data_IF_987647823814
#
_entry.id   IF_987647823814
#
_cell.length_a   1.000
_cell.length_b   1.000
_cell.length_c   1.000
_cell.angle_alpha   90.00
_cell.angle_beta   90.00
_cell.angle_gamma   90.00
#
_symmetry.space_group_name_H-M   'P 1'
#
loop_
_entity.id
_entity.type
_entity.pdbx_description
1 polymer ?
#
# COMPACT_ATOMS: atom_id res chain seq x y z
N UNK A 1 11.59 14.22 -21.81
CA UNK A 1 11.66 15.25 -20.92
C UNK A 1 13.32 14.85 -20.12
N UNK A 2 14.04 15.34 -20.09
CA UNK A 2 15.24 14.97 -20.43
C UNK A 2 15.57 14.93 -18.58
N UNK A 3 15.42 14.44 -17.56
CA UNK A 3 15.47 14.19 -16.48
C UNK A 3 17.10 14.60 -15.89
N UNK A 4 17.20 15.42 -15.24
CA UNK A 4 19.01 15.79 -14.67
C UNK A 4 19.22 14.68 -13.96
N UNK A 5 20.60 14.19 -13.79
CA UNK A 5 21.28 13.06 -13.46
C UNK A 5 20.66 12.53 -12.21
N UNK A 6 20.25 13.23 -11.28
CA UNK A 6 19.89 13.02 -9.98
C UNK A 6 18.38 13.67 -9.71
N UNK A 7 17.75 12.49 -9.35
CA UNK A 7 16.24 13.01 -8.99
C UNK A 7 16.04 12.92 -7.54
N UNK A 8 16.24 13.65 -6.32
CA UNK A 8 15.82 12.93 -5.00
C UNK A 8 14.06 13.18 -5.03
N UNK A 9 13.71 11.89 -4.46
CA UNK A 9 11.82 11.73 -3.97
C UNK A 9 11.94 11.61 -2.59
N UNK A 10 10.96 12.17 -1.97
CA UNK A 10 10.25 11.97 -0.99
C UNK A 10 8.95 11.75 -0.90
N UNK A 11 8.85 10.94 -0.58
CA UNK A 11 7.60 10.33 -0.19
C UNK A 11 6.96 9.74 1.06
N UNK A 12 5.93 9.89 1.54
CA UNK A 12 5.00 8.82 2.08
C UNK A 12 3.65 7.77 2.20
N UNK A 13 4.09 6.98 2.78
CA UNK A 13 3.52 5.73 2.26
C UNK A 13 2.40 5.79 4.05
N UNK A 14 1.25 5.67 3.43
CA UNK A 14 -0.29 5.46 4.61
C UNK A 14 -0.23 3.88 4.73
N UNK A 15 -0.41 3.32 6.08
CA UNK A 15 -0.63 1.70 5.85
C UNK A 15 -2.34 1.81 5.54
N UNK A 16 -2.73 0.75 5.15
CA UNK A 16 -3.86 0.44 4.70
C UNK A 16 -5.12 0.92 5.70
N UNK A 17 -6.11 1.96 4.74
CA UNK A 17 -6.97 2.79 5.97
C UNK A 17 -6.24 3.99 6.51
N UNK A 18 -5.21 4.31 6.55
CA UNK A 18 -4.83 5.37 7.03
C UNK A 18 -4.88 7.09 6.85
N UNK A 19 -4.77 6.90 5.22
CA UNK A 19 -5.26 8.10 4.64
C UNK A 19 -6.95 7.91 4.81
N UNK A 20 -7.95 7.53 5.17
CA UNK A 20 -9.09 7.64 5.43
C UNK A 20 -9.42 8.20 6.83
N UNK A 21 -8.25 8.62 7.55
CA UNK A 21 -8.30 9.53 8.77
C UNK A 21 -8.59 11.39 8.40
N UNK A 22 -7.66 11.20 7.00
CA UNK A 22 -7.60 12.56 6.44
C UNK A 22 -8.47 12.94 5.49
N UNK A 23 -9.71 12.37 5.20
CA UNK A 23 -10.21 13.07 3.93
C UNK A 23 -11.47 11.67 4.37
N UNK A 24 -12.51 12.90 4.10
CA UNK A 24 -14.41 12.31 3.92
C UNK A 24 -14.64 11.38 2.81
N UNK A 25 -13.60 11.50 1.58
CA UNK A 25 -14.10 11.13 0.68
C UNK A 25 -13.76 9.40 0.61
N UNK A 26 -14.59 8.93 -0.36
CA UNK A 26 -14.20 7.16 -0.34
C UNK A 26 -13.03 7.00 -1.16
N UNK A 27 -11.88 6.50 -0.49
CA UNK A 27 -10.47 6.16 -1.43
C UNK A 27 -10.50 5.59 -2.43
N UNK A 28 -11.74 4.95 -3.12
CA UNK A 28 -11.67 4.54 -4.23
C UNK A 28 -11.88 5.55 -5.53
N UNK A 29 -12.08 6.59 -5.11
CA UNK A 29 -12.33 7.59 -5.78
C UNK A 29 -10.80 8.36 -6.23
N UNK A 30 -9.75 8.03 -5.43
CA UNK A 30 -8.12 8.34 -5.29
C UNK A 30 -7.36 7.26 -6.18
N UNK A 31 -7.99 6.34 -6.64
CA UNK A 31 -7.54 5.19 -6.77
C UNK A 31 -6.89 5.54 -8.40
N UNK A 32 -5.65 4.99 -8.36
CA UNK A 32 -4.83 5.46 -9.74
C UNK A 32 -5.07 7.05 -9.97
N UNK A 33 -5.06 7.82 -9.11
CA UNK A 33 -4.93 9.07 -9.48
C UNK A 33 -4.12 9.66 -9.29
N UNK A 34 -3.59 10.91 -9.43
CA UNK A 34 -2.82 11.69 -9.02
C UNK A 34 -3.20 12.87 -8.76
N UNK A 35 -3.20 13.38 -6.96
CA UNK A 35 -3.73 14.71 -6.81
C UNK A 35 -2.57 15.23 -6.06
N UNK A 36 -2.62 17.07 -6.48
CA UNK A 36 -2.13 17.70 -5.98
C UNK A 36 -1.87 17.83 -4.61
N UNK A 37 -1.16 18.01 -3.69
CA UNK A 37 -1.29 18.70 -2.29
C UNK A 37 -2.34 20.04 -2.58
N UNK A 38 -2.34 20.87 -3.53
CA UNK A 38 -3.37 21.81 -3.97
C UNK A 38 -4.36 21.99 -3.64
N UNK A 39 -5.00 20.77 -3.70
CA UNK A 39 -6.36 20.00 -4.00
C UNK A 39 -6.65 19.31 -2.49
N UNK A 40 -5.32 19.21 -1.77
CA UNK A 40 -5.59 18.95 -0.05
C UNK A 40 -5.40 19.56 0.61
N UNK A 41 -5.84 21.29 0.57
CA UNK A 41 -5.12 22.43 1.56
C UNK A 41 -5.79 22.23 2.67
N UNK A 42 -6.93 21.67 2.86
CA UNK A 42 -7.22 21.28 4.59
C UNK A 42 -6.10 20.43 5.43
N UNK A 43 -5.42 19.54 4.59
CA UNK A 43 -4.01 18.66 4.90
C UNK A 43 -2.94 19.76 4.69
N UNK A 44 -2.31 19.97 3.83
CA UNK A 44 -1.10 20.82 3.53
C UNK A 44 -2.07 22.27 2.77
N UNK A 45 -1.25 23.14 3.96
CA UNK A 45 -1.24 24.43 3.10
C UNK A 45 -0.62 24.84 2.24
N UNK A 46 -0.52 25.95 1.76
CA UNK A 46 0.88 26.75 0.66
C UNK A 46 1.90 27.25 1.61
N UNK A 47 1.83 26.61 2.53
CA UNK A 47 3.92 26.90 2.94
C UNK A 47 4.55 25.59 3.18
N UNK A 48 3.49 24.50 2.92
CA UNK A 48 3.94 23.06 3.34
C UNK A 48 4.94 22.60 2.36
N UNK A 49 4.93 22.97 0.84
CA UNK A 49 6.16 22.69 0.56
C UNK A 49 7.37 23.19 0.29
N UNK A 50 7.03 24.98 0.62
CA UNK A 50 8.43 25.62 0.90
C UNK A 50 8.86 25.38 1.97
N UNK A 51 8.19 24.49 3.35
CA UNK A 51 9.31 24.03 4.46
C UNK A 51 9.65 22.75 4.21
N UNK A 52 9.02 22.11 3.39
CA UNK A 52 9.39 20.76 2.84
C UNK A 52 10.79 20.85 2.28
N UNK A 53 10.40 21.87 1.34
CA UNK A 53 11.83 21.90 0.30
C UNK A 53 13.43 22.71 0.99
N UNK A 54 12.72 23.49 2.26
CA UNK A 54 14.10 23.89 3.34
C UNK A 54 14.66 22.47 3.96
N UNK A 55 14.14 21.46 4.09
CA UNK A 55 14.53 20.84 5.08
C UNK A 55 16.10 20.24 4.20
N UNK A 56 17.35 20.15 4.52
CA UNK A 56 18.76 19.42 4.11
C UNK A 56 18.34 17.71 4.05
N UNK A 57 18.10 17.44 5.07
CA UNK A 57 17.57 15.82 5.28
C UNK A 57 16.11 15.40 5.58
N UNK A 58 16.21 14.19 5.03
CA UNK A 58 14.98 12.98 5.44
C UNK A 58 14.47 13.33 6.78
N UNK A 59 15.08 13.66 7.74
CA UNK A 59 14.92 13.79 9.28
C UNK A 59 14.00 14.92 9.50
N UNK A 60 14.27 16.10 8.67
CA UNK A 60 13.64 17.40 8.91
C UNK A 60 12.44 17.43 7.96
N UNK A 61 12.52 16.89 6.81
CA UNK A 61 11.47 16.21 6.11
C UNK A 61 10.30 15.59 6.82
N UNK A 62 10.67 15.02 7.34
CA UNK A 62 9.80 13.85 8.17
C UNK A 62 9.14 14.16 8.89
N UNK A 63 9.79 15.51 9.88
CA UNK A 63 9.03 16.17 11.30
C UNK A 63 8.01 17.37 10.63
N UNK A 64 8.08 17.91 9.28
CA UNK A 64 7.41 18.52 8.64
C UNK A 64 5.88 17.89 8.34
N UNK A 65 6.17 16.70 7.39
CA UNK A 65 5.23 16.17 7.37
C UNK A 65 4.07 15.77 7.97
N UNK A 66 5.08 15.43 9.56
CA UNK A 66 4.61 14.72 10.90
C UNK A 66 3.53 15.69 11.39
N UNK A 67 4.11 16.88 11.59
CA UNK A 67 3.57 18.37 12.57
C UNK A 67 1.96 18.74 11.55
N UNK A 68 1.98 19.01 10.57
CA UNK A 68 0.98 18.54 9.51
C UNK A 68 -0.04 17.85 9.66
N UNK A 69 0.67 16.37 9.77
CA UNK A 69 -0.72 15.53 9.55
C UNK A 69 -1.41 15.57 11.26
N UNK A 70 -0.36 15.60 12.63
CA UNK A 70 -0.75 15.72 13.67
C UNK A 70 -1.80 16.79 13.47
N UNK A 71 -1.39 18.29 13.36
CA UNK A 71 -2.27 19.34 13.71
C UNK A 71 -3.27 19.13 13.04
N UNK A 72 -4.09 18.62 11.55
CA UNK A 72 -4.79 18.06 11.17
C UNK A 72 -5.67 16.94 11.67
N UNK A 73 -5.20 15.89 12.27
CA UNK A 73 -6.01 14.83 13.02
C UNK A 73 -6.39 15.60 14.49
N UNK A 74 -5.81 16.23 15.19
CA UNK A 74 -6.29 17.46 16.32
C UNK A 74 -7.70 18.17 16.00
N UNK A 75 -7.89 18.28 15.05
CA UNK A 75 -9.01 18.84 14.58
C UNK A 75 -9.87 17.82 14.17
N UNK A 76 -9.42 17.19 13.63
CA UNK A 76 -10.30 16.46 12.32
C UNK A 76 -10.37 14.53 12.29
N UNK A 77 -10.14 14.52 13.44
CA UNK A 77 -9.95 13.25 14.17
C UNK A 77 -10.87 12.19 13.13
N UNK A 78 -10.78 11.14 12.30
CA UNK A 78 -11.57 10.40 12.20
C UNK A 78 -10.93 9.04 12.43
N UNK A 79 -12.32 7.64 13.56
CA UNK A 79 -11.16 6.77 13.96
C UNK A 79 -11.60 5.75 12.16
N UNK A 80 -10.35 5.49 12.18
CA UNK A 80 -10.25 4.36 11.14
C UNK A 80 -11.63 3.40 11.66
N UNK A 81 -12.61 2.30 10.97
CA UNK A 81 -13.14 1.53 10.51
C UNK A 81 -12.86 0.10 11.28
N UNK A 82 -12.69 -0.42 12.74
CA UNK A 82 -12.78 -1.63 13.29
C UNK A 82 -12.95 -2.60 12.08
N UNK A 83 -13.86 -2.66 11.45
CA UNK A 83 -14.20 -3.71 10.91
C UNK A 83 -13.39 -4.18 10.02
N UNK A 84 -13.07 -2.88 9.17
CA UNK A 84 -11.89 -2.93 8.14
C UNK A 84 -10.07 -2.91 8.72
N UNK A 85 -10.33 -2.41 9.13
CA UNK A 85 -8.94 -2.88 10.07
C UNK A 85 -8.59 -4.09 10.34
N UNK A 86 -9.60 -4.77 10.81
CA UNK A 86 -9.84 -6.13 11.48
C UNK A 86 -9.20 -7.06 10.17
N UNK A 87 -9.98 -6.57 9.02
CA UNK A 87 -10.17 -7.72 7.95
C UNK A 87 -8.78 -7.34 7.50
N UNK A 88 -8.26 -6.15 7.12
CA UNK A 88 -7.07 -5.81 6.70
C UNK A 88 -5.94 -6.36 7.00
N UNK A 89 -5.77 -6.40 8.68
CA UNK A 89 -4.97 -7.49 9.59
C UNK A 89 -4.68 -8.90 9.55
N UNK A 90 -6.09 -9.45 9.07
CA UNK A 90 -6.28 -10.78 8.67
C UNK A 90 -6.01 -10.86 7.46
N UNK A 91 -6.29 -10.75 6.14
CA UNK A 91 -5.41 -10.69 4.94
C UNK A 91 -3.75 -10.49 4.95
N UNK A 92 -3.52 -9.27 5.66
CA UNK A 92 -1.79 -8.96 5.74
C UNK A 92 -0.96 -10.44 6.43
N UNK A 93 -1.77 -10.67 7.45
CA UNK A 93 -1.25 -12.40 8.61
C UNK A 93 -1.31 -13.43 7.28
N UNK A 94 -1.95 -12.97 7.05
CA UNK A 94 -2.64 -14.58 5.83
C UNK A 94 -1.98 -14.41 4.18
N UNK A 95 -0.93 -13.78 4.27
CA UNK A 95 -0.56 -13.16 3.19
C UNK A 95 -1.17 -13.11 1.77
N UNK A 96 -2.72 -12.61 2.14
CA UNK A 96 -3.63 -12.53 1.33
C UNK A 96 -4.22 -14.04 0.80
N UNK A 97 -3.88 -15.47 1.71
CA UNK A 97 -4.44 -16.31 1.48
C UNK A 97 -6.18 -16.67 1.41
N UNK A 98 -6.30 -16.23 2.72
CA UNK A 98 -7.79 -16.35 3.41
C UNK A 98 -8.70 -15.74 2.10
N UNK A 99 -10.02 -16.43 2.65
CA UNK A 99 -11.13 -16.05 1.32
C UNK A 99 -12.00 -14.98 1.74
N UNK A 100 -12.21 -14.15 1.11
CA UNK A 100 -13.72 -12.97 0.92
C UNK A 100 -14.67 -13.71 2.25
N UNK A 101 -15.17 -14.94 1.67
CA UNK A 101 -16.11 -15.58 2.87
C UNK A 101 -15.83 -15.38 4.07
N UNK A 102 -14.54 -16.19 4.63
CA UNK A 102 -13.96 -16.31 6.01
C UNK A 102 -13.72 -15.12 6.38
N UNK A 103 -13.44 -13.99 5.62
CA UNK A 103 -13.03 -12.33 6.06
C UNK A 103 -14.53 -11.77 6.76
N UNK A 104 -15.28 -12.42 5.91
CA UNK A 104 -17.26 -11.91 6.47
C UNK A 104 -17.40 -12.59 7.66
N UNK A 105 -16.89 -13.69 7.38
CA UNK A 105 -17.56 -14.69 9.07
C UNK A 105 -16.83 -13.85 9.71
N UNK A 106 -15.54 -13.55 10.16
CA UNK A 106 -14.74 -12.83 11.31
C UNK A 106 -15.00 -11.27 11.45
N UNK A 107 -15.54 -10.56 10.77
CA UNK A 107 -15.72 -9.00 11.13
C UNK A 107 -17.72 -9.26 11.03
N UNK A 108 -18.26 -10.25 10.80
CA UNK A 108 -19.99 -10.26 10.93
C UNK A 108 -20.33 -8.84 9.98
N UNK A 109 -20.25 -9.46 8.70
CA UNK A 109 -20.98 -8.64 7.50
C UNK A 109 -21.21 -9.27 6.54
N UNK A 110 -22.53 -8.74 5.99
CA UNK A 110 -22.68 -9.55 4.88
C UNK A 110 -21.79 -8.87 3.49
N UNK A 111 -21.63 -9.53 2.81
CA UNK A 111 -21.04 -9.24 1.38
C UNK A 111 -21.11 -8.13 0.57
N UNK A 112 -22.34 -7.61 0.69
CA UNK A 112 -22.54 -6.18 -0.22
C UNK A 112 -22.09 -4.95 0.90
N UNK A 113 -22.33 -4.84 2.32
CA UNK A 113 -21.86 -3.75 3.26
C UNK A 113 -20.34 -4.44 3.44
N UNK A 114 -19.48 -5.70 3.34
CA UNK A 114 -18.14 -5.68 3.71
C UNK A 114 -17.43 -4.95 2.40
N UNK A 115 -17.97 -5.27 1.02
CA UNK A 115 -17.14 -5.02 -0.27
C UNK A 115 -17.50 -3.68 -0.20
N UNK A 116 -18.78 -2.93 0.27
CA UNK A 116 -18.62 -1.18 0.16
C UNK A 116 -17.80 -0.85 1.41
N UNK A 117 -17.82 -0.95 2.79
CA UNK A 117 -17.36 -0.48 3.59
C UNK A 117 -15.44 -0.47 3.24
N UNK A 118 -15.38 -1.87 2.97
CA UNK A 118 -13.68 -1.72 2.77
C UNK A 118 -13.55 -1.32 1.67
N UNK A 119 -13.83 -1.20 0.16
CA UNK A 119 -13.46 -0.40 -0.97
C UNK A 119 -13.47 1.05 -0.70
N UNK A 120 -14.64 1.82 0.30
CA UNK A 120 -14.72 3.30 0.86
C UNK A 120 -13.29 3.21 1.84
N UNK A 121 -12.99 2.94 2.68
CA UNK A 121 -11.92 2.70 3.57
C UNK A 121 -10.41 2.52 3.13
N UNK A 122 -10.34 1.85 2.00
CA UNK A 122 -9.28 1.34 1.23
C UNK A 122 -8.97 1.73 -0.02
N UNK A 123 -9.57 2.06 -0.79
CA UNK A 123 -9.94 2.18 -2.27
C UNK A 123 -9.69 0.92 -3.23
N UNK A 124 -9.91 -0.06 -2.57
CA UNK A 124 -9.88 -1.23 -3.06
C UNK A 124 -11.05 -2.49 -2.62
N UNK A 125 -11.17 -3.47 -3.48
CA UNK A 125 -12.11 -4.33 -2.54
C UNK A 125 -11.59 -5.52 -1.89
N UNK A 126 -11.82 -6.14 -1.16
CA UNK A 126 -11.26 -7.23 -0.27
C UNK A 126 -10.57 -8.10 -1.00
N UNK A 127 -10.95 -8.82 -2.34
CA UNK A 127 -10.20 -9.25 -3.64
C UNK A 127 -9.62 -9.01 -3.67
N UNK A 128 -9.73 -7.73 -4.63
CA UNK A 128 -8.16 -6.87 -5.54
C UNK A 128 -7.10 -6.78 -4.15
N UNK A 129 -7.35 -5.98 -2.79
CA UNK A 129 -6.78 -6.22 -2.03
C UNK A 129 -5.83 -6.94 -1.59
N UNK A 130 -6.16 -8.73 -0.93
CA UNK A 130 -5.91 -10.07 -1.14
C UNK A 130 -5.20 -9.97 -2.06
N UNK A 131 -5.87 -9.70 -2.97
CA UNK A 131 -4.37 -10.31 -4.51
C UNK A 131 -2.86 -8.95 -4.63
N UNK A 132 -3.47 -7.86 -4.34
CA UNK A 132 -2.21 -7.04 -3.98
C UNK A 132 -1.04 -7.65 -3.01
N UNK A 133 -1.96 -8.41 -1.77
CA UNK A 133 -0.72 -8.89 -0.64
C UNK A 133 0.00 -9.98 -1.40
N UNK A 134 -0.51 -11.07 -1.81
CA UNK A 134 -0.77 -12.73 -2.07
C UNK A 134 0.54 -11.87 -3.17
N UNK A 135 0.33 -11.13 -4.25
CA UNK A 135 1.80 -10.26 -5.07
C UNK A 135 2.74 -10.19 -4.56
N UNK A 136 2.70 -9.59 -3.07
CA UNK A 136 3.73 -8.71 -2.58
C UNK A 136 4.35 -9.79 -2.11
N UNK A 137 3.60 -10.71 -1.10
CA UNK A 137 4.56 -11.71 -0.49
C UNK A 137 5.10 -12.89 -1.46
N UNK A 138 4.59 -12.86 -2.77
CA UNK A 138 5.20 -13.83 -4.23
C UNK A 138 6.25 -13.45 -4.17
N UNK A 139 6.48 -11.96 -4.26
CA UNK A 139 7.63 -11.04 -5.04
C UNK A 139 8.77 -11.23 -4.06
N UNK A 140 8.41 -11.58 -2.81
CA UNK A 140 9.55 -11.55 -1.54
C UNK A 140 9.70 -12.78 -1.30
N UNK A 141 9.03 -13.57 -1.70
CA UNK A 141 8.79 -15.58 -1.46
C UNK A 141 10.18 -15.47 -2.53
N UNK A 142 10.28 -14.87 -4.12
CA UNK A 142 11.44 -14.93 -5.11
C UNK A 142 12.67 -14.29 -4.71
N UNK A 143 12.34 -13.04 -3.96
CA UNK A 143 13.86 -12.15 -4.02
C UNK A 143 14.72 -12.91 -2.69
N UNK A 144 13.97 -13.53 -1.75
CA UNK A 144 14.57 -14.15 -0.52
C UNK A 144 15.26 -15.65 -0.76
N UNK A 145 14.70 -16.22 -1.48
CA UNK A 145 15.50 -17.80 -2.19
C UNK A 145 16.58 -17.70 -2.93
N UNK A 146 17.72 -18.26 -2.55
CA UNK A 146 18.64 -18.61 -2.90
C UNK A 146 18.84 -19.33 -3.74
N UNK A 147 17.70 -20.79 -4.07
CA UNK A 147 17.73 -21.72 -5.14
C UNK A 147 16.16 -21.36 -5.53
N UNK A 148 15.55 -21.00 -6.37
CA UNK A 148 14.45 -21.11 -6.48
C UNK A 148 13.67 -21.96 -7.33
N UNK A 149 13.14 -22.87 -7.01
CA UNK A 149 11.81 -23.53 -7.54
C UNK A 149 10.46 -22.75 -7.41
N UNK A 150 10.63 -22.17 -9.03
CA UNK A 150 8.92 -21.12 -9.50
C UNK A 150 7.60 -21.96 -9.25
N UNK A 151 7.21 -23.88 -8.97
CA UNK A 151 6.57 -24.02 -8.65
C UNK A 151 6.42 -24.47 -7.05
N UNK A 152 7.12 -24.36 -6.53
CA UNK A 152 7.16 -24.42 -4.50
C UNK A 152 7.17 -23.04 -4.48
N UNK A 153 7.34 -22.32 -5.07
CA UNK A 153 7.50 -20.20 -4.64
C UNK A 153 6.10 -20.00 -5.13
N UNK A 154 5.18 -20.84 -5.96
CA UNK A 154 3.55 -20.32 -6.27
C UNK A 154 2.82 -20.89 -5.46
N UNK A 155 3.11 -22.06 -4.96
CA UNK A 155 2.37 -22.94 -3.88
C UNK A 155 2.53 -22.62 -2.37
N UNK A 156 4.00 -22.00 -2.03
CA UNK A 156 4.00 -21.01 -0.93
C UNK A 156 3.16 -19.91 -0.32
N UNK A 157 3.52 -19.40 -1.89
CA UNK A 157 2.62 -17.70 -1.78
C UNK A 157 1.04 -18.12 -2.35
N UNK A 158 0.21 -19.42 -2.01
CA UNK A 158 -0.77 -19.31 -2.06
C UNK A 158 -1.59 -19.35 -3.66
N UNK A 159 -0.90 -20.19 -4.81
CA UNK A 159 -1.24 -20.05 -6.18
C UNK A 159 -1.18 -21.41 -6.64
N UNK A 160 -2.59 -21.92 -7.28
CA UNK A 160 -3.03 -23.04 -7.49
C UNK A 160 -2.15 -23.77 -8.36
N UNK A 161 -1.33 -23.17 -9.29
CA UNK A 161 -0.32 -24.01 -9.92
C UNK A 161 0.20 -22.21 -10.51
N UNK A 162 1.44 -23.23 -11.30
CA UNK A 162 2.85 -22.12 -12.23
C UNK A 162 2.33 -21.59 -12.85
N UNK A 163 1.17 -21.61 -13.85
CA UNK A 163 0.31 -20.79 -14.82
C UNK A 163 -0.15 -19.49 -14.34
N UNK A 164 -0.91 -20.43 -13.65
CA UNK A 164 -1.51 -19.10 -12.69
C UNK A 164 -0.93 -18.32 -12.44
N UNK A 165 0.10 -18.61 -11.52
CA UNK A 165 1.58 -17.99 -10.79
C UNK A 165 1.81 -17.00 -11.56
N UNK A 166 1.98 -16.92 -12.99
CA UNK A 166 2.70 -16.58 -14.10
C UNK A 166 2.27 -15.36 -14.72
N UNK A 167 1.05 -15.78 -14.76
CA UNK A 167 -0.34 -14.62 -15.29
C UNK A 167 -0.29 -13.33 -14.22
N UNK A 168 -0.51 -13.55 -13.41
CA UNK A 168 -0.65 -12.93 -11.80
C UNK A 168 0.38 -11.73 -11.97
N UNK A 169 1.81 -12.59 -11.48
CA UNK A 169 2.95 -11.73 -11.68
C UNK A 169 3.24 -10.40 -12.79
N UNK A 170 2.79 -11.58 -13.96
CA UNK A 170 3.15 -10.74 -15.35
C UNK A 170 1.64 -9.67 -15.22
N UNK A 171 0.51 -10.03 -14.56
CA UNK A 171 -0.37 -8.97 -14.90
C UNK A 171 -0.20 -7.73 -13.90
N UNK A 172 0.16 -8.08 -12.92
CA UNK A 172 0.58 -6.69 -11.66
C UNK A 172 1.89 -6.23 -11.92
N UNK A 173 2.91 -6.76 -12.32
CA UNK A 173 4.41 -6.40 -12.39
C UNK A 173 4.75 -6.21 -14.04
N UNK A 174 3.77 -6.56 -15.24
CA UNK A 174 4.55 -6.63 -16.26
C UNK A 174 5.34 -7.49 -16.76
N UNK A 175 5.87 -7.73 -15.78
CA UNK A 175 7.21 -8.48 -15.78
C UNK A 175 7.13 -10.43 -15.48
N UNK A 176 8.18 -11.05 -16.39
CA UNK A 176 7.72 -12.64 -16.12
C UNK A 176 7.92 -12.99 -14.19
N UNK A 177 7.77 -14.28 -13.69
CA UNK A 177 8.69 -14.35 -12.13
C UNK A 177 10.19 -14.71 -12.48
N UNK A 178 10.35 -15.33 -13.19
CA UNK A 178 12.23 -15.37 -14.08
C UNK A 178 12.63 -14.20 -13.78
N UNK A 179 12.07 -13.09 -14.68
CA UNK A 179 12.51 -11.94 -14.89
C UNK A 179 12.74 -10.39 -13.58
N UNK A 180 12.01 -11.56 -12.20
CA UNK A 180 12.10 -10.52 -10.69
C UNK A 180 13.14 -11.51 -10.09
N UNK A 181 13.80 -12.40 -11.02
CA UNK A 181 15.79 -13.22 -9.96
C UNK A 181 16.80 -12.44 -10.28
N UNK A 182 16.61 -11.65 -11.42
CA UNK A 182 17.36 -10.89 -11.98
C UNK A 182 17.70 -9.42 -11.87
N UNK A 183 16.53 -9.32 -11.20
CA UNK A 183 15.90 -7.47 -11.08
C UNK A 183 17.06 -7.06 -9.73
N UNK A 184 18.17 -6.62 -10.19
CA UNK A 184 18.42 -5.72 -8.91
C UNK A 184 18.00 -4.67 -8.35
N UNK A 185 17.54 -4.22 -6.98
CA UNK A 185 17.06 -3.43 -6.79
C UNK A 185 17.70 -2.44 -6.45
N UNK A 186 17.69 -1.04 -7.12
CA UNK A 186 18.93 0.16 -6.74
C UNK A 186 18.88 0.29 -5.91
N UNK A 187 20.00 0.21 -5.02
CA UNK A 187 20.51 0.60 -3.89
C UNK A 187 20.17 1.49 -3.41
N UNK A 188 19.94 2.68 -3.73
CA UNK A 188 19.46 4.13 -3.20
C UNK A 188 18.01 4.23 -2.32
N UNK A 189 17.25 2.74 -2.73
CA UNK A 189 15.97 3.53 -2.03
C UNK A 189 15.71 2.83 -0.61
N UNK A 190 16.34 4.03 0.22
CA UNK A 190 16.11 3.73 1.66
C UNK A 190 14.69 4.23 2.13
N UNK A 191 13.86 2.62 2.47
CA UNK A 191 12.85 3.00 3.02
C UNK A 191 12.85 2.86 4.27
N UNK A 192 12.61 4.14 5.22
CA UNK A 192 12.01 4.35 6.44
C UNK A 192 11.08 3.86 7.23
N UNK A 193 10.78 2.82 7.51
CA UNK A 193 9.71 2.61 8.62
C UNK A 193 9.55 3.53 10.44
N UNK A 194 8.63 4.59 9.96
CA UNK A 194 8.28 4.50 11.10
C UNK A 194 7.11 3.98 12.06
N UNK A 195 7.90 3.05 12.79
CA UNK A 195 6.85 2.47 13.78
C UNK A 195 5.82 3.19 14.79
N UNK A 196 4.72 2.79 14.97
CA UNK A 196 3.70 3.70 16.09
C UNK A 196 4.31 3.77 17.41
#
# INVERSE_FOLDING_TARGET
VTYAEFVHQFGVRFLPCGLSGFTKLPLHEFANYRVSTNEMQAVFDSTFIERLCEQNDVRGRIQVVEEYLLAYLAHNYQPVDTQVAAAVNIINQSAGKRSVRSLMDEVCLCQRHFERKFKYNTGFTPKEYSRIVKFKNAVELLRNTTFVNLLTTAIDAGYYDLAHFSKEIKTLSGNTPSSFLSLTVPEDITLTYIEP
#
